data_IF_804331529434
#
_entry.id   IF_804331529434
#
_cell.length_a   1.000
_cell.length_b   1.000
_cell.length_c   1.000
_cell.angle_alpha   90.00
_cell.angle_beta   90.00
_cell.angle_gamma   90.00
#
_symmetry.space_group_name_H-M   'P 1'
#
loop_
_entity.id
_entity.type
_entity.pdbx_description
1 polymer ?
#
# COMPACT_ATOMS: atom_id res chain seq x y z
N UNK A 1 29.57 43.22 -24.43
CA UNK A 1 28.73 42.75 -23.40
C UNK A 1 28.30 41.41 -23.50
N UNK A 2 28.68 40.74 -22.98
CA UNK A 2 28.43 38.89 -23.20
C UNK A 2 27.38 38.42 -21.82
N UNK A 3 26.02 39.21 -22.07
CA UNK A 3 25.29 38.52 -21.10
C UNK A 3 25.33 36.86 -20.56
N UNK A 4 25.78 36.83 -19.23
CA UNK A 4 25.54 35.30 -18.71
C UNK A 4 24.49 35.55 -18.41
N UNK A 5 23.11 34.15 -18.84
CA UNK A 5 22.36 34.10 -18.60
C UNK A 5 22.76 33.24 -17.24
N UNK A 6 22.22 32.91 -16.10
CA UNK A 6 22.34 32.29 -14.59
C UNK A 6 21.20 31.72 -15.21
N UNK A 7 21.34 30.22 -14.99
CA UNK A 7 20.18 29.05 -15.29
C UNK A 7 20.04 28.95 -13.89
N UNK A 8 19.32 29.34 -13.58
CA UNK A 8 19.15 28.90 -11.53
C UNK A 8 18.54 27.26 -12.47
N UNK A 9 19.47 26.11 -11.82
CA UNK A 9 19.04 25.12 -11.67
C UNK A 9 17.60 25.03 -10.46
N UNK A 10 16.84 24.78 -11.19
CA UNK A 10 15.50 24.76 -10.12
C UNK A 10 15.93 22.85 -9.50
N UNK A 11 16.27 23.18 -8.19
CA UNK A 11 16.59 21.98 -7.04
C UNK A 11 15.34 20.94 -7.70
N UNK A 12 15.00 20.45 -8.45
CA UNK A 12 13.64 19.43 -8.67
C UNK A 12 13.16 18.96 -7.47
N UNK A 13 12.43 19.35 -6.49
CA UNK A 13 12.03 18.69 -5.52
C UNK A 13 11.70 17.18 -5.39
N UNK A 14 12.12 16.39 -4.46
CA UNK A 14 12.33 15.06 -4.39
C UNK A 14 10.75 14.65 -4.42
N UNK A 15 10.06 13.52 -5.07
CA UNK A 15 8.89 13.33 -5.19
C UNK A 15 8.60 12.07 -3.55
N UNK A 16 7.93 12.38 -3.44
CA UNK A 16 7.03 11.62 -1.93
C UNK A 16 5.96 10.49 -2.53
N UNK A 17 6.41 9.32 -2.10
CA UNK A 17 5.23 8.33 -1.78
C UNK A 17 4.78 7.89 -0.66
N UNK A 18 3.72 7.99 -0.20
CA UNK A 18 2.76 7.74 1.15
C UNK A 18 2.46 6.50 1.28
N UNK A 19 3.50 5.64 2.16
CA UNK A 19 2.99 3.98 2.30
C UNK A 19 2.27 4.05 3.39
N UNK A 20 0.84 3.42 3.67
CA UNK A 20 0.04 2.58 4.23
C UNK A 20 -0.07 1.75 4.71
N UNK A 21 0.13 1.77 6.41
CA UNK A 21 0.37 0.67 7.29
C UNK A 21 -0.74 1.03 7.98
N UNK A 22 -1.09 -0.93 8.75
CA UNK A 22 -1.67 -0.75 9.73
C UNK A 22 -1.46 -0.99 11.06
N UNK A 23 -2.24 -0.22 11.56
CA UNK A 23 -2.04 -0.85 13.58
C UNK A 23 -2.59 -1.99 14.09
N UNK A 24 -3.77 -3.16 13.05
CA UNK A 24 -3.80 -3.95 13.97
C UNK A 24 -3.04 -5.20 13.94
N UNK A 25 -3.21 -5.51 15.01
CA UNK A 25 -1.89 -6.60 15.89
C UNK A 25 -2.68 -8.10 15.83
N UNK A 26 -4.06 -8.00 15.62
CA UNK A 26 -4.41 -9.34 15.95
C UNK A 26 -5.82 -9.54 14.78
N UNK A 27 -6.21 -11.04 14.59
CA UNK A 27 -7.47 -11.33 14.28
C UNK A 27 -8.93 -11.03 14.92
N UNK A 28 -9.25 -9.64 14.64
CA UNK A 28 -10.36 -9.58 15.21
C UNK A 28 -10.00 -9.81 17.15
N UNK A 29 -11.17 -10.79 18.01
CA UNK A 29 -11.17 -11.15 18.92
C UNK A 29 -10.36 -11.88 19.22
N UNK A 30 -9.59 -12.32 18.38
CA UNK A 30 -8.65 -13.90 18.60
C UNK A 30 -7.63 -13.30 19.07
N UNK A 31 -6.99 -14.11 19.69
CA UNK A 31 -5.48 -13.90 20.41
C UNK A 31 -4.21 -14.71 19.84
N UNK A 32 -4.67 -14.36 18.20
CA UNK A 32 -4.21 -14.91 17.07
C UNK A 32 -2.91 -13.56 16.41
N UNK A 33 -1.67 -13.37 16.36
CA UNK A 33 -1.14 -11.92 16.13
C UNK A 33 -1.08 -12.04 14.17
N UNK A 34 -1.33 -10.83 13.71
CA UNK A 34 -1.07 -10.37 12.42
C UNK A 34 -0.82 -8.50 12.34
N UNK A 35 -0.75 -8.70 11.35
CA UNK A 35 0.19 -7.17 11.57
C UNK A 35 0.21 -6.98 9.57
N UNK A 36 1.48 -5.93 9.49
CA UNK A 36 1.74 -6.04 8.37
C UNK A 36 3.05 -7.20 7.68
N UNK A 37 2.64 -7.08 6.56
CA UNK A 37 3.30 -8.38 5.51
C UNK A 37 4.79 -7.20 5.56
N UNK A 38 5.62 -7.78 6.09
CA UNK A 38 6.85 -6.84 6.14
C UNK A 38 7.44 -6.87 4.73
N UNK A 39 7.82 -7.93 3.62
CA UNK A 39 7.86 -7.34 2.75
C UNK A 39 7.06 -6.88 1.49
N UNK A 40 5.96 -6.39 1.38
CA UNK A 40 5.41 -5.39 1.26
C UNK A 40 5.65 -4.45 1.09
N UNK A 41 5.89 -4.44 2.18
CA UNK A 41 6.62 -2.96 3.28
C UNK A 41 8.00 -2.35 2.48
N UNK A 42 8.85 -3.11 2.42
CA UNK A 42 9.94 -2.58 2.33
C UNK A 42 10.51 -3.06 0.72
N UNK A 43 10.35 -4.29 0.28
CA UNK A 43 10.23 -4.40 -1.23
C UNK A 43 10.04 -3.41 -2.27
N UNK A 44 8.25 -2.67 -1.75
CA UNK A 44 8.01 -1.14 -2.47
C UNK A 44 8.74 -0.75 -2.62
N UNK A 45 9.13 -0.19 -0.67
CA UNK A 45 10.28 1.21 -0.05
C UNK A 45 11.62 1.41 -0.89
N UNK A 46 12.72 0.08 -0.95
CA UNK A 46 13.33 -0.43 -1.88
C UNK A 46 13.10 -0.22 -3.73
N UNK A 47 12.38 -0.40 -4.22
CA UNK A 47 11.97 -0.15 -5.79
C UNK A 47 11.47 1.94 -6.08
N UNK A 48 11.20 2.07 -5.11
CA UNK A 48 10.98 3.61 -4.91
C UNK A 48 12.18 4.26 -4.61
N UNK A 49 12.69 3.95 -3.47
CA UNK A 49 13.85 4.89 -3.34
C UNK A 49 14.46 4.52 -4.65
N UNK A 50 15.22 3.15 -5.31
CA UNK A 50 15.78 3.20 -6.40
C UNK A 50 15.43 4.24 -7.71
N UNK A 51 14.57 4.18 -7.29
CA UNK A 51 13.53 5.43 -8.35
C UNK A 51 13.72 6.76 -8.28
N UNK A 52 13.84 7.22 -6.92
CA UNK A 52 14.26 8.41 -6.45
C UNK A 52 13.47 8.89 -5.63
N UNK A 53 12.31 7.86 -5.63
CA UNK A 53 11.38 8.80 -4.67
C UNK A 53 11.95 8.62 -3.03
N UNK A 54 11.27 10.00 -2.45
CA UNK A 54 11.38 9.90 -0.98
C UNK A 54 10.23 8.44 0.14
N UNK A 55 9.74 8.32 1.09
CA UNK A 55 9.30 7.14 1.42
C UNK A 55 8.74 7.72 2.93
N UNK A 56 7.31 8.23 3.02
CA UNK A 56 6.76 8.21 4.79
C UNK A 56 5.55 7.27 4.52
N UNK A 57 5.22 7.24 5.66
CA UNK A 57 4.52 5.96 5.95
C UNK A 57 3.04 6.26 7.37
N UNK A 58 2.31 6.36 6.80
CA UNK A 58 1.20 6.29 7.42
C UNK A 58 0.42 5.28 8.00
N UNK A 59 0.01 5.51 8.93
CA UNK A 59 -1.33 4.27 9.59
C UNK A 59 -2.48 4.49 10.32
N UNK A 60 -3.94 4.37 10.07
CA UNK A 60 -4.92 5.31 10.92
C UNK A 60 -4.96 5.36 12.20
N UNK A 61 -4.24 5.10 12.91
CA UNK A 61 -4.21 6.00 14.35
C UNK A 61 -2.65 6.60 14.48
N UNK A 62 -1.52 6.56 13.61
CA UNK A 62 -0.24 6.93 13.47
C UNK A 62 0.03 6.07 14.54
N UNK A 63 1.65 6.03 15.16
CA UNK A 63 2.48 5.24 16.16
C UNK A 63 2.71 4.25 15.52
N UNK A 64 2.36 3.12 16.65
CA UNK A 64 2.78 1.86 16.37
C UNK A 64 2.31 0.77 15.33
N UNK A 65 3.31 0.48 14.64
CA UNK A 65 2.87 -0.60 13.17
C UNK A 65 3.34 -1.97 13.74
N UNK A 66 1.84 -3.20 14.27
CA UNK A 66 2.29 -4.23 14.12
C UNK A 66 3.34 -5.17 13.29
N UNK A 67 4.13 -5.97 13.43
CA UNK A 67 4.49 -6.94 11.89
C UNK A 67 3.57 -8.03 12.17
N UNK A 68 2.61 -8.93 10.94
CA UNK A 68 3.00 -10.63 11.00
C UNK A 68 3.71 -11.29 11.16
N UNK A 69 3.86 -12.28 12.21
CA UNK A 69 4.82 -12.97 12.65
C UNK A 69 5.56 -13.75 11.55
N UNK A 70 4.42 -14.35 10.99
CA UNK A 70 4.30 -15.31 9.54
C UNK A 70 5.45 -14.26 7.99
N UNK A 71 5.32 -13.21 8.25
CA UNK A 71 6.15 -12.54 7.00
C UNK A 71 7.35 -12.33 7.47
N UNK A 72 7.92 -12.45 8.76
CA UNK A 72 9.37 -12.35 8.93
C UNK A 72 10.29 -13.95 8.59
N UNK A 73 9.69 -14.74 8.05
CA UNK A 73 10.86 -16.41 7.47
C UNK A 73 11.25 -15.85 6.51
N UNK A 74 12.43 -16.20 6.09
CA UNK A 74 12.86 -15.93 5.18
C UNK A 74 12.64 -16.55 3.75
N UNK A 75 11.31 -17.01 3.64
CA UNK A 75 10.40 -17.38 2.80
C UNK A 75 9.46 -16.69 1.94
N UNK A 76 9.85 -15.48 2.29
CA UNK A 76 8.90 -14.02 2.54
C UNK A 76 9.39 -12.37 2.50
N UNK A 77 10.81 -12.83 2.79
CA UNK A 77 11.48 -11.41 2.35
C UNK A 77 12.72 -11.83 2.09
N UNK A 78 12.95 -11.01 1.07
CA UNK A 78 14.09 -11.10 0.29
C UNK A 78 15.54 -10.25 1.25
N UNK A 79 16.48 -10.72 1.02
CA UNK A 79 17.58 -10.23 1.78
C UNK A 79 17.84 -8.60 1.95
N UNK A 80 17.25 -7.78 0.04
CA UNK A 80 17.21 -6.10 0.55
C UNK A 80 16.28 -5.71 1.38
N UNK A 81 14.92 -6.44 1.33
CA UNK A 81 13.92 -5.81 2.15
C UNK A 81 14.14 -6.23 3.62
N UNK A 82 14.93 -7.48 4.08
CA UNK A 82 15.30 -7.17 5.37
C UNK A 82 16.65 -7.00 5.68
N UNK A 83 17.71 -6.22 4.84
CA UNK A 83 18.36 -4.94 5.10
C UNK A 83 17.66 -3.21 5.38
N UNK A 84 16.47 -3.29 4.89
CA UNK A 84 15.89 -2.04 5.26
C UNK A 84 15.31 -2.06 6.42
N UNK A 85 14.59 -3.41 6.90
CA UNK A 85 13.71 -3.51 7.91
C UNK A 85 14.84 -3.32 9.16
N UNK A 86 16.06 -3.38 9.56
CA UNK A 86 17.06 -3.46 9.83
C UNK A 86 17.25 -1.91 10.42
N UNK A 87 17.40 -1.25 9.31
CA UNK A 87 17.70 0.26 9.23
C UNK A 87 16.98 1.12 10.86
N UNK A 88 17.52 1.95 11.12
CA UNK A 88 17.12 2.57 11.90
C UNK A 88 16.13 3.79 11.47
N UNK A 89 16.06 3.86 10.14
CA UNK A 89 14.67 5.02 9.76
C UNK A 89 13.84 3.60 9.48
N UNK A 90 13.46 2.99 9.13
CA UNK A 90 12.79 1.64 8.93
C UNK A 90 12.03 1.87 10.38
N UNK A 91 13.02 1.50 11.47
CA UNK A 91 12.82 0.73 12.65
C UNK A 91 11.30 1.91 13.16
N UNK A 92 12.20 3.16 13.58
CA UNK A 92 11.38 4.26 13.62
C UNK A 92 10.29 5.27 12.95
N UNK A 93 10.25 5.20 11.52
CA UNK A 93 9.40 5.78 10.95
C UNK A 93 8.17 4.93 10.52
N UNK A 94 8.33 3.87 10.45
CA UNK A 94 7.78 3.05 9.43
C UNK A 94 7.17 2.16 11.10
N UNK A 95 7.41 1.42 11.99
CA UNK A 95 7.30 0.69 12.80
C UNK A 95 6.78 1.36 14.60
N UNK A 96 7.51 2.11 14.89
CA UNK A 96 7.41 3.12 16.15
C UNK A 96 6.98 4.07 15.58
N UNK A 97 6.59 4.63 14.97
CA UNK A 97 6.06 6.21 14.65
C UNK A 97 5.70 6.76 13.14
N UNK A 98 4.61 5.65 12.58
CA UNK A 98 4.25 6.18 11.70
C UNK A 98 3.15 7.51 12.38
N UNK A 99 2.67 8.34 11.13
CA UNK A 99 2.34 9.56 11.00
C UNK A 99 0.51 9.33 11.27
N UNK A 100 -0.19 10.04 12.07
CA UNK A 100 -1.41 9.78 11.81
C UNK A 100 -1.71 10.75 10.64
N UNK A 101 -2.68 9.95 9.82
CA UNK A 101 -3.33 10.67 8.60
C UNK A 101 -3.57 12.44 8.75
N UNK A 102 -3.74 13.14 9.90
CA UNK A 102 -3.85 14.01 9.99
C UNK A 102 -3.23 15.09 10.14
N UNK A 103 -1.99 14.36 10.35
CA UNK A 103 -0.53 14.99 10.41
C UNK A 103 0.04 15.00 8.45
N UNK A 104 -0.69 14.72 7.55
CA UNK A 104 -0.11 14.36 6.32
C UNK A 104 -0.62 15.34 5.24
N UNK A 105 0.03 15.95 4.65
CA UNK A 105 -0.02 17.11 3.58
C UNK A 105 -0.60 15.97 2.21
N UNK A 106 -1.32 15.66 1.72
CA UNK A 106 -1.55 14.98 0.61
C UNK A 106 -0.95 15.33 -0.22
N UNK A 107 -0.96 16.98 -0.34
CA UNK A 107 -0.67 17.92 -2.13
C UNK A 107 1.05 17.39 -2.16
N UNK A 108 2.13 17.11 -0.95
CA UNK A 108 3.35 16.57 -1.11
C UNK A 108 3.63 14.64 -1.84
N UNK A 109 2.18 14.31 -2.14
CA UNK A 109 2.84 12.81 -2.85
C UNK A 109 2.17 12.75 -3.83
N UNK A 110 2.56 11.96 -4.58
CA UNK A 110 2.76 11.53 -6.14
C UNK A 110 1.61 10.33 -5.94
N UNK A 111 1.97 9.93 -4.82
CA UNK A 111 1.11 8.27 -4.68
C UNK A 111 0.78 7.74 -3.37
N UNK A 112 -0.14 7.09 -3.10
CA UNK A 112 -0.47 7.00 -2.04
C UNK A 112 -0.63 4.98 -2.27
N UNK A 113 0.20 4.32 -1.38
CA UNK A 113 0.84 2.90 -1.58
C UNK A 113 0.09 2.29 -0.27
N UNK A 114 -1.03 1.13 -0.66
CA UNK A 114 -1.65 0.37 0.68
C UNK A 114 -0.91 -0.97 0.91
N UNK A 115 0.00 -1.20 1.75
CA UNK A 115 1.05 -2.24 2.30
C UNK A 115 -0.40 -3.66 2.75
N UNK A 116 0.07 -4.83 2.13
CA UNK A 116 -0.97 -6.09 2.62
C UNK A 116 -0.60 -6.26 4.38
N UNK A 117 -0.80 -7.98 4.48
CA UNK A 117 -1.31 -8.65 5.54
C UNK A 117 -2.71 -8.38 6.29
N UNK A 118 -2.95 -9.43 6.58
CA UNK A 118 -4.41 -9.26 7.56
C UNK A 118 -4.86 -8.33 8.32
N UNK A 119 -4.00 -7.65 8.94
CA UNK A 119 -4.49 -6.48 9.82
C UNK A 119 -4.95 -5.24 9.22
N UNK A 120 -4.80 -4.88 7.75
CA UNK A 120 -5.44 -4.20 7.31
C UNK A 120 -7.13 -4.04 6.88
N UNK A 121 -7.61 -5.36 7.04
CA UNK A 121 -8.30 -5.81 6.82
C UNK A 121 -9.75 -4.98 8.04
N UNK A 122 -9.14 -4.73 8.82
CA UNK A 122 -9.65 -4.09 10.10
C UNK A 122 -10.00 -3.54 9.95
N UNK A 123 -8.84 -2.69 9.79
CA UNK A 123 -8.44 -1.28 10.39
C UNK A 123 -8.55 -0.05 8.52
N UNK A 124 -8.24 -0.89 8.15
CA UNK A 124 -8.21 0.36 6.36
C UNK A 124 -9.65 0.89 6.04
N UNK A 125 -10.82 -0.13 5.78
CA UNK A 125 -12.05 0.26 5.60
C UNK A 125 -12.40 1.13 6.07
N UNK A 126 -12.36 1.17 7.48
CA UNK A 126 -12.86 2.31 8.58
C UNK A 126 -12.44 3.71 8.85
N UNK A 127 -11.08 3.54 8.62
CA UNK A 127 -10.27 4.72 8.80
C UNK A 127 -11.00 6.26 7.49
N UNK A 128 -11.51 6.85 7.95
CA UNK A 128 -11.85 7.69 7.62
C UNK A 128 -10.89 9.11 7.66
N UNK A 129 -9.36 8.80 7.94
CA UNK A 129 -8.36 9.67 7.47
C UNK A 129 -7.82 9.06 5.99
N UNK A 130 -7.65 7.68 6.15
CA UNK A 130 -7.10 6.85 4.87
C UNK A 130 -7.92 7.21 4.00
N UNK A 131 -8.92 7.31 4.08
CA UNK A 131 -10.52 7.23 2.78
C UNK A 131 -9.78 8.96 2.73
N UNK A 132 -9.93 9.87 3.17
CA UNK A 132 -9.64 11.39 2.85
C UNK A 132 -8.24 11.44 2.10
N UNK A 133 -7.47 10.60 2.83
CA UNK A 133 -5.91 10.98 1.96
C UNK A 133 -6.10 10.25 0.43
N UNK A 134 -6.50 9.14 0.87
CA UNK A 134 -6.93 8.25 -0.93
C UNK A 134 -7.44 9.41 -1.84
N UNK A 135 -8.60 9.87 -1.36
CA UNK A 135 -9.16 10.97 -2.18
C UNK A 135 -8.97 12.25 -2.85
N UNK A 136 -7.64 12.24 -2.01
CA UNK A 136 -6.93 13.82 -1.64
C UNK A 136 -5.88 13.98 -3.14
N UNK A 137 -5.01 12.87 -2.42
CA UNK A 137 -3.87 12.61 -3.64
C UNK A 137 -4.94 11.88 -4.90
N UNK A 138 -5.53 11.03 -4.89
CA UNK A 138 -6.07 10.32 -6.31
C UNK A 138 -7.14 12.09 -6.78
N UNK A 139 -7.19 12.93 -6.11
CA UNK A 139 -7.99 14.15 -6.66
C UNK A 139 -6.65 15.29 -7.23
N UNK A 140 -5.49 15.55 -6.48
CA UNK A 140 -4.54 15.86 -7.05
C UNK A 140 -3.80 15.75 -8.14
N UNK A 141 -4.45 14.48 -8.89
CA UNK A 141 -3.57 13.42 -9.93
C UNK A 141 -2.51 12.40 -9.60
N UNK A 142 -2.36 11.84 -8.29
CA UNK A 142 -1.68 11.38 -8.12
C UNK A 142 -2.01 10.01 -8.06
N UNK A 143 -1.40 8.66 -7.44
CA UNK A 143 -1.42 7.36 -7.81
C UNK A 143 -2.22 6.77 -6.80
N UNK A 144 -2.76 5.70 -6.92
CA UNK A 144 -3.24 4.72 -6.14
C UNK A 144 -2.53 3.94 -6.37
N UNK A 145 -1.72 2.78 -5.45
CA UNK A 145 -1.16 1.83 -5.32
C UNK A 145 -1.63 0.95 -4.17
N UNK A 146 -1.81 -0.65 -4.23
CA UNK A 146 -1.88 -1.71 -3.01
C UNK A 146 -1.50 -3.02 -3.82
N UNK A 147 -1.13 -3.57 -2.55
CA UNK A 147 -1.06 -5.03 -2.82
C UNK A 147 -1.75 -6.06 -1.53
N UNK A 148 -1.92 -6.86 -2.38
CA UNK A 148 -2.22 -8.23 -1.52
C UNK A 148 -3.59 -8.18 -1.21
N UNK A 149 -4.12 -8.35 0.55
CA UNK A 149 -4.84 -7.43 1.70
C UNK A 149 -5.12 -5.64 1.59
N UNK A 150 -3.87 -5.52 1.14
CA UNK A 150 -3.76 -3.67 0.89
C UNK A 150 -5.05 -3.04 0.11
N UNK A 151 -5.44 -3.86 -0.70
CA UNK A 151 -6.78 -3.40 -1.63
C UNK A 151 -8.13 -3.03 -0.31
N UNK A 152 -7.77 -3.42 0.72
CA UNK A 152 -9.44 -3.09 1.95
C UNK A 152 -9.30 -1.91 1.62
N UNK A 153 -8.08 -1.08 1.20
CA UNK A 153 -8.20 0.32 1.44
C UNK A 153 -8.57 1.08 0.34
N UNK A 154 -9.16 0.45 -0.34
CA UNK A 154 -9.63 1.10 -1.48
C UNK A 154 -11.32 0.82 -1.72
N UNK A 155 -11.55 -0.96 -1.14
CA UNK A 155 -12.55 -1.79 -1.21
C UNK A 155 -14.28 -0.79 -1.13
N UNK A 156 -13.93 0.23 -0.34
CA UNK A 156 -15.10 0.80 0.22
C UNK A 156 -15.01 2.47 0.05
N UNK A 157 -14.17 2.85 -0.62
CA UNK A 157 -14.19 4.25 -0.94
C UNK A 157 -14.80 5.11 -2.25
N UNK A 158 -15.37 5.60 -1.45
CA UNK A 158 -16.37 6.41 -3.12
C UNK A 158 -15.76 7.86 -3.55
N UNK A 159 -16.35 8.01 -4.49
CA UNK A 159 -16.11 9.18 -5.16
C UNK A 159 -17.93 9.67 -5.33
N UNK A 160 -18.36 10.37 -4.63
CA UNK A 160 -19.84 10.69 -4.59
C UNK A 160 -20.86 9.48 -4.26
N UNK A 161 -21.16 9.41 -5.57
CA UNK A 161 -22.41 7.80 -4.82
C UNK A 161 -21.63 6.64 -5.46
N UNK A 162 -20.78 6.97 -6.25
CA UNK A 162 -19.72 5.21 -6.78
C UNK A 162 -18.66 4.82 -6.15
N UNK A 163 -18.35 3.62 -6.02
CA UNK A 163 -17.21 3.09 -5.89
C UNK A 163 -15.70 3.66 -6.42
N UNK A 164 -14.89 4.12 -5.59
CA UNK A 164 -13.43 4.48 -6.44
C UNK A 164 -13.34 3.57 -7.81
N UNK A 165 -13.40 2.05 -7.59
CA UNK A 165 -12.74 0.95 -8.20
C UNK A 165 -14.23 0.63 -9.05
N UNK A 166 -15.28 1.20 -9.14
CA UNK A 166 -16.38 0.62 -10.07
C UNK A 166 -15.63 0.95 -11.63
N UNK A 167 -15.53 -0.37 -12.40
CA UNK A 167 -15.68 -0.73 -13.65
C UNK A 167 -13.60 -0.36 -13.89
N UNK A 168 -13.23 -0.31 -12.89
CA UNK A 168 -12.08 -0.37 -12.65
C UNK A 168 -11.47 -2.13 -12.77
N UNK A 169 -10.06 -2.19 -13.88
CA UNK A 169 -9.39 -3.52 -13.50
C UNK A 169 -8.46 -3.33 -12.40
N UNK A 170 -8.78 -4.37 -11.79
CA UNK A 170 -7.93 -4.83 -10.24
C UNK A 170 -7.82 -5.99 -10.16
N UNK A 171 -6.57 -6.11 -9.04
CA UNK A 171 -6.58 -7.56 -8.23
C UNK A 171 -6.28 -7.03 -6.92
N UNK A 172 -6.07 -7.96 -6.16
CA UNK A 172 -5.61 -8.27 -4.84
C UNK A 172 -5.70 -9.85 -4.24
N UNK A 173 -5.34 -9.73 -3.17
CA UNK A 173 -5.22 -11.65 -2.42
C UNK A 173 -6.50 -12.00 -2.67
N UNK A 174 -6.38 -13.04 -3.67
CA UNK A 174 -7.60 -14.03 -4.19
C UNK A 174 -8.35 -14.95 -3.20
N UNK A 175 -9.54 -15.20 -3.59
CA UNK A 175 -10.58 -15.86 -2.46
C UNK A 175 -9.97 -17.46 -2.81
N UNK A 176 -8.83 -17.72 -3.56
CA UNK A 176 -8.16 -18.90 -3.44
C UNK A 176 -7.15 -19.11 -2.50
N UNK A 177 -6.46 -17.95 -2.55
CA UNK A 177 -4.66 -17.53 -1.49
C UNK A 177 -5.81 -17.54 -0.32
N UNK A 178 -6.45 -16.98 -0.15
CA UNK A 178 -7.27 -16.74 1.19
C UNK A 178 -7.02 -17.95 2.02
N UNK A 179 -8.51 -19.29 0.97
CA UNK A 179 -8.27 -20.21 1.18
C UNK A 179 -6.76 -21.24 1.58
N UNK A 180 -6.43 -21.09 0.74
CA UNK A 180 -4.79 -21.87 1.08
C UNK A 180 -3.56 -21.51 2.26
N UNK A 181 -4.49 -19.80 2.54
CA UNK A 181 -3.42 -19.07 3.47
C UNK A 181 -4.21 -19.93 5.00
N UNK A 182 -5.24 -20.65 5.16
CA UNK A 182 -5.76 -21.37 5.77
C UNK A 182 -6.88 -20.22 7.03
N UNK A 183 -6.81 -18.98 6.65
CA UNK A 183 -7.42 -17.85 7.34
C UNK A 183 -8.72 -17.68 6.68
N UNK A 184 -9.49 -18.47 5.85
CA UNK A 184 -10.85 -18.31 5.39
C UNK A 184 -11.74 -17.92 6.58
N UNK A 185 -11.72 -18.49 7.40
CA UNK A 185 -12.27 -18.54 8.65
C UNK A 185 -12.88 -17.32 9.70
N UNK A 186 -11.77 -16.78 9.29
CA UNK A 186 -11.23 -15.69 10.77
C UNK A 186 -11.06 -14.28 9.90
N UNK A 187 -11.25 -14.10 8.85
CA UNK A 187 -11.19 -12.82 8.08
C UNK A 187 -12.93 -12.42 8.44
N UNK A 188 -12.78 -10.86 8.42
CA UNK A 188 -13.98 -10.31 7.98
C UNK A 188 -14.76 -10.08 6.82
N UNK A 189 -14.41 -10.41 5.83
CA UNK A 189 -14.87 -10.24 4.20
C UNK A 189 -13.68 -10.75 3.44
N UNK A 190 -14.10 -11.11 2.42
CA UNK A 190 -13.58 -11.34 0.61
C UNK A 190 -12.94 -10.29 -0.09
N UNK A 191 -12.05 -9.85 0.14
CA UNK A 191 -11.38 -9.04 -0.67
C UNK A 191 -12.14 -8.91 -2.28
N UNK A 192 -12.02 -9.89 -2.85
CA UNK A 192 -12.05 -10.40 -4.22
C UNK A 192 -13.68 -10.66 -4.08
N UNK A 193 -14.18 -10.51 -3.37
CA UNK A 193 -16.30 -10.72 -3.28
C UNK A 193 -16.97 -9.48 -3.80
N UNK A 194 -16.26 -8.54 -2.13
CA UNK A 194 -16.53 -7.53 -1.85
C UNK A 194 -15.95 -6.52 -3.57
N UNK A 195 -14.77 -6.66 -3.97
CA UNK A 195 -14.32 -5.41 -5.11
C UNK A 195 -15.24 -5.94 -6.16
N UNK A 196 -15.87 -7.28 -6.87
CA UNK A 196 -16.87 -7.61 -7.66
C UNK A 196 -18.18 -7.20 -7.41
N UNK A 197 -18.33 -7.21 -5.70
CA UNK A 197 -19.52 -6.21 -5.21
C UNK A 197 -20.30 -4.93 -5.38
N UNK A 198 -18.72 -4.16 -5.49
CA UNK A 198 -18.60 -3.26 -5.95
C UNK A 198 -17.96 -2.58 -7.48
N UNK A 199 -18.46 -3.42 -8.19
CA UNK A 199 -18.38 -3.31 -9.69
C UNK A 199 -16.94 -3.57 -10.24
N UNK A 200 -15.84 -3.77 -9.47
CA UNK A 200 -15.30 -3.66 -10.05
C UNK A 200 -14.78 -4.93 -10.89
N UNK A 201 -13.79 -5.36 -12.40
CA UNK A 201 -13.19 -5.69 -12.71
C UNK A 201 -12.16 -6.66 -12.16
N UNK A 202 -12.34 -7.79 -11.54
CA UNK A 202 -11.34 -8.14 -10.71
C UNK A 202 -10.74 -9.65 -11.40
N UNK A 203 -9.33 -9.06 -12.02
CA UNK A 203 -8.18 -10.12 -12.44
C UNK A 203 -7.10 -10.48 -11.77
N UNK A 204 -7.21 -11.83 -12.18
CA UNK A 204 -5.81 -12.85 -11.09
C UNK A 204 -5.19 -13.67 -12.37
N UNK A 205 -3.83 -14.18 -11.49
CA UNK A 205 -3.64 -15.01 -12.05
C UNK A 205 -3.40 -16.51 -11.21
N UNK A 206 -2.42 -17.20 -11.48
CA UNK A 206 -2.78 -18.69 -10.35
C UNK A 206 -2.35 -17.72 -9.08
N UNK A 207 -2.52 -18.57 -7.99
CA UNK A 207 -2.21 -18.46 -6.67
C UNK A 207 -0.78 -17.87 -6.46
N UNK A 208 -0.42 -17.13 -5.74
CA UNK A 208 0.95 -16.70 -5.55
C UNK A 208 1.97 -16.80 -6.64
N UNK A 209 1.54 -16.16 -8.35
CA UNK A 209 2.14 -15.85 -8.82
C UNK A 209 2.31 -14.45 -8.88
N UNK A 210 3.29 -13.74 -9.23
CA UNK A 210 3.70 -12.59 -9.64
C UNK A 210 2.18 -12.16 -10.43
N UNK A 211 2.01 -10.91 -10.05
CA UNK A 211 0.62 -10.08 -10.76
C UNK A 211 0.59 -8.82 -10.42
N UNK A 212 0.62 -7.91 -11.75
CA UNK A 212 0.43 -6.72 -11.19
C UNK A 212 -0.67 -6.15 -12.13
N UNK A 213 -1.62 -5.09 -11.58
CA UNK A 213 -2.21 -4.42 -12.71
C UNK A 213 -2.59 -2.94 -13.07
N UNK A 214 -2.50 -2.56 -13.86
CA UNK A 214 -2.76 -0.96 -13.93
C UNK A 214 -3.51 -0.50 -14.58
N UNK A 215 -4.64 0.02 -14.29
CA UNK A 215 -5.86 0.74 -14.90
C UNK A 215 -5.80 2.29 -14.48
N UNK A 216 -5.69 3.11 -15.32
CA UNK A 216 -4.86 4.47 -15.28
C UNK A 216 -4.03 4.61 -14.40
N UNK A 217 -4.92 5.46 -12.86
CA UNK A 217 -4.03 5.93 -12.14
C UNK A 217 -4.07 5.02 -10.65
N UNK A 218 -5.02 3.54 -10.59
CA UNK A 218 -4.74 2.88 -9.27
C UNK A 218 -4.12 1.42 -10.19
N UNK A 219 -2.95 1.10 -9.23
CA UNK A 219 -2.18 0.14 -9.60
C UNK A 219 -2.72 -0.64 -8.52
N UNK A 220 -2.36 -2.27 -8.63
CA UNK A 220 -3.39 -3.52 -7.73
C UNK A 220 -1.94 -4.39 -7.84
N UNK A 221 -1.34 -5.14 -7.28
CA UNK A 221 -0.70 -6.05 -6.62
C UNK A 221 -1.43 -7.33 -6.08
N UNK A 222 -1.37 -8.43 -6.81
CA UNK A 222 -2.33 -9.54 -6.16
C UNK A 222 -1.85 -9.93 -4.85
N UNK A 223 -0.68 -10.23 -4.79
CA UNK A 223 -0.17 -11.14 -3.43
C UNK A 223 1.36 -10.41 -2.80
N UNK A 224 1.67 -11.22 -2.01
CA UNK A 224 2.85 -11.02 -1.52
C UNK A 224 4.30 -11.17 -2.34
N UNK A 225 4.24 -11.39 -3.59
CA UNK A 225 5.10 -12.03 -4.67
C UNK A 225 5.43 -10.45 -5.80
N UNK A 226 3.97 -9.45 -5.53
CA UNK A 226 4.07 -8.71 -6.57
C UNK A 226 4.44 -6.89 -6.24
N UNK A 227 4.80 -7.11 -5.46
CA UNK A 227 5.60 -5.49 -4.76
C UNK A 227 6.26 -5.10 -5.97
N UNK A 228 7.36 -6.12 -6.53
CA UNK A 228 8.58 -5.32 -7.21
C UNK A 228 7.99 -5.67 -8.02
N UNK A 229 6.37 -5.82 -8.65
CA UNK A 229 6.39 -6.05 -10.74
C UNK A 229 5.64 -4.69 -10.38
N UNK A 230 5.31 -4.64 -9.26
CA UNK A 230 4.03 -3.12 -9.61
C UNK A 230 4.94 -1.83 -10.41
N UNK A 231 4.43 -1.43 -11.70
CA UNK A 231 4.62 -0.34 -12.07
C UNK A 231 4.73 1.10 -11.24
N UNK A 232 5.87 1.52 -11.18
CA UNK A 232 6.22 2.85 -10.61
C UNK A 232 6.42 4.09 -11.56
N UNK A 233 6.85 3.67 -13.37
CA UNK A 233 7.14 4.38 -13.69
C UNK A 233 6.27 5.38 -14.70
N UNK A 234 4.88 5.75 -14.16
CA UNK A 234 4.26 6.13 -14.70
C UNK A 234 4.05 7.30 -13.47
N UNK A 235 4.71 7.51 -12.56
CA UNK A 235 4.75 8.49 -11.65
C UNK A 235 4.86 9.59 -11.41
N UNK A 236 4.31 10.85 -11.41
CA UNK A 236 4.98 11.96 -11.93
C UNK A 236 6.34 12.09 -11.66
N UNK A 237 7.13 12.35 -12.10
CA UNK A 237 8.75 12.72 -11.76
C UNK A 237 8.74 14.13 -11.89
#
# INVERSE_FOLDING_TARGET
MLGRSDGVDEERAVKKILIGLTNTAAYGERNVATGLWLGEAAEFMDEAIQRGYAVDFVSPKGGYVPLDPRSMKPAYVDRAAFALYRTRDFQERALAHSMHPDDVDPGEYVALYYTGGHGVMWDFPSSEGLERLCLEVYGNGGYLATVCHGIAGLLYVKEGSRYLIEGKSITGFTAMEERLSGKSAVIPFWNEQVAKAHGAVFRKKRPFAEHAIQDGRIITGQNPESPRAMPMGDFPV
#
